data_IF_073162705679
#
_entry.id   IF_073162705679
#
_cell.length_a   1.000
_cell.length_b   1.000
_cell.length_c   1.000
_cell.angle_alpha   90.00
_cell.angle_beta   90.00
_cell.angle_gamma   90.00
#
_symmetry.space_group_name_H-M   'P 1'
#
loop_
_entity.id
_entity.type
_entity.pdbx_description
1 polymer ?
#
# COMPACT_ATOMS: atom_id res chain seq x y z
N UNK A 1 8.59 5.65 -8.86
CA UNK A 1 7.45 4.38 -9.74
C UNK A 1 5.46 5.03 -9.09
N UNK A 2 4.96 4.42 -10.35
CA UNK A 2 3.35 5.13 -9.93
C UNK A 2 3.01 4.50 -10.62
N UNK A 3 1.55 4.50 -10.44
CA UNK A 3 0.24 3.78 -11.02
C UNK A 3 -0.54 4.76 -12.18
N UNK A 4 -0.75 4.20 -13.56
CA UNK A 4 -1.54 4.87 -14.27
C UNK A 4 -2.34 4.22 -15.01
N UNK A 5 -3.39 4.82 -15.29
CA UNK A 5 -4.46 4.06 -16.50
C UNK A 5 -4.36 4.89 -17.87
N UNK A 6 -5.29 4.48 -18.40
CA UNK A 6 -5.87 4.99 -19.99
C UNK A 6 -7.13 5.67 -19.21
N UNK A 7 -7.51 7.20 -19.93
CA UNK A 7 -8.92 7.85 -19.33
C UNK A 7 -10.05 7.02 -19.50
N UNK A 8 -11.10 6.93 -18.75
CA UNK A 8 -12.23 6.23 -18.71
C UNK A 8 -13.56 7.43 -18.76
N UNK A 9 -14.51 7.36 -18.79
CA UNK A 9 -15.69 7.70 -18.43
C UNK A 9 -16.11 7.75 -16.98
N UNK A 10 -15.50 8.25 -16.06
CA UNK A 10 -16.11 7.92 -14.57
C UNK A 10 -17.69 8.76 -14.35
N UNK A 11 -18.24 8.37 -14.05
CA UNK A 11 -18.12 6.60 -12.73
C UNK A 11 -18.11 5.56 -13.42
N UNK A 12 -19.18 5.31 -14.44
CA UNK A 12 -20.24 4.76 -15.35
C UNK A 12 -18.70 3.66 -15.81
N UNK A 13 -17.19 3.95 -15.99
CA UNK A 13 -16.55 2.45 -16.24
C UNK A 13 -15.33 2.15 -15.31
N UNK A 14 -16.45 2.48 -13.88
CA UNK A 14 -15.31 2.24 -12.86
C UNK A 14 -14.72 0.97 -12.75
N UNK A 15 -15.34 -0.10 -13.34
CA UNK A 15 -14.96 -1.52 -13.29
C UNK A 15 -14.48 -2.12 -14.18
N UNK A 16 -14.17 -0.69 -15.47
CA UNK A 16 -12.97 -0.89 -16.70
C UNK A 16 -11.95 -0.03 -16.76
N UNK A 17 -11.82 0.61 -15.27
CA UNK A 17 -10.03 1.18 -15.04
C UNK A 17 -9.08 0.56 -14.40
N UNK A 18 -8.56 0.02 -15.12
CA UNK A 18 -7.58 -0.53 -14.39
C UNK A 18 -5.98 -0.05 -14.66
N UNK A 19 -5.60 0.02 -13.78
CA UNK A 19 -3.78 0.85 -13.12
C UNK A 19 -2.73 0.26 -13.82
N UNK A 20 -1.92 0.38 -14.52
CA UNK A 20 -0.58 0.02 -14.73
C UNK A 20 0.22 -0.07 -13.81
N UNK A 21 1.51 -0.52 -13.77
CA UNK A 21 2.42 0.01 -12.52
C UNK A 21 3.56 0.05 -13.56
N UNK A 22 4.09 1.47 -13.75
CA UNK A 22 4.78 2.14 -14.80
C UNK A 22 5.92 2.84 -13.76
N UNK A 23 7.33 2.91 -14.29
CA UNK A 23 8.69 4.00 -13.50
C UNK A 23 8.93 4.94 -14.96
N UNK A 24 9.21 5.91 -14.08
CA UNK A 24 10.88 6.77 -14.49
C UNK A 24 11.44 7.34 -14.00
N UNK A 25 12.61 7.85 -14.71
CA UNK A 25 13.74 8.44 -14.00
C UNK A 25 13.39 9.81 -13.63
N UNK A 26 14.29 10.05 -12.01
CA UNK A 26 13.95 11.38 -11.98
C UNK A 26 15.59 11.57 -11.29
N UNK A 27 15.46 12.94 -11.67
CA UNK A 27 17.02 13.61 -11.19
C UNK A 27 17.32 14.23 -10.47
N UNK A 28 17.24 14.29 -9.46
CA UNK A 28 17.80 14.85 -7.77
C UNK A 28 17.96 16.31 -8.24
N UNK A 29 18.96 16.24 -8.77
CA UNK A 29 19.94 17.46 -8.67
C UNK A 29 18.93 18.67 -10.12
N UNK A 30 18.33 18.06 -10.65
CA UNK A 30 17.54 19.57 -11.54
C UNK A 30 16.26 19.33 -11.37
N UNK A 31 15.30 18.60 -10.30
CA UNK A 31 14.15 18.17 -9.98
C UNK A 31 12.97 17.79 -11.70
N UNK A 32 14.00 16.94 -12.45
CA UNK A 32 13.36 16.89 -13.34
C UNK A 32 13.04 15.05 -13.56
N UNK A 33 11.85 15.02 -14.58
CA UNK A 33 11.77 13.67 -15.02
C UNK A 33 12.31 13.37 -16.10
N UNK A 34 12.68 11.76 -16.26
CA UNK A 34 13.06 11.44 -17.82
C UNK A 34 12.17 11.60 -19.07
N UNK A 35 12.15 11.41 -20.04
CA UNK A 35 11.27 11.32 -21.16
C UNK A 35 11.08 9.81 -21.57
N UNK A 36 11.82 9.01 -20.85
CA UNK A 36 10.84 7.42 -21.21
C UNK A 36 10.41 7.01 -19.53
N UNK A 37 8.86 6.24 -20.05
CA UNK A 37 8.23 6.03 -18.73
C UNK A 37 8.34 4.03 -19.66
N UNK A 38 8.82 3.15 -18.87
CA UNK A 38 8.44 2.11 -18.30
C UNK A 38 7.80 1.39 -18.33
N UNK A 39 6.88 0.43 -18.83
CA UNK A 39 5.84 -0.30 -18.13
C UNK A 39 6.17 -1.48 -17.35
N UNK A 40 6.17 -1.40 -15.98
CA UNK A 40 6.64 -3.00 -15.46
C UNK A 40 5.53 -3.84 -15.80
N UNK A 41 4.48 -3.67 -15.10
CA UNK A 41 2.96 -4.02 -15.60
C UNK A 41 2.07 -3.81 -16.09
N UNK A 42 1.93 -4.18 -17.18
CA UNK A 42 0.08 -3.99 -18.05
C UNK A 42 -1.01 -4.21 -17.92
N UNK A 43 -1.76 -3.57 -16.93
CA UNK A 43 -3.06 -3.86 -16.60
C UNK A 43 -4.15 -3.93 -17.58
N UNK A 44 -4.13 -3.33 -18.70
CA UNK A 44 -5.26 -4.05 -19.95
C UNK A 44 -4.47 -4.71 -20.24
N UNK A 45 -3.56 -5.54 -20.31
CA UNK A 45 -2.85 -6.67 -21.25
C UNK A 45 -2.85 -8.07 -20.05
N UNK A 46 -2.48 -7.65 -18.99
CA UNK A 46 -2.40 -8.63 -17.44
C UNK A 46 -3.66 -8.98 -16.89
N UNK A 47 -4.75 -7.78 -17.24
CA UNK A 47 -5.53 -7.78 -16.19
C UNK A 47 -4.99 -7.51 -15.27
N UNK A 48 -6.38 -6.66 -14.12
CA UNK A 48 -6.33 -6.73 -12.91
C UNK A 48 -6.33 -4.74 -12.58
N UNK A 49 -5.85 -4.24 -11.18
CA UNK A 49 -5.15 -3.02 -11.36
C UNK A 49 -4.15 -3.02 -10.29
N UNK A 50 -2.95 -1.85 -10.51
CA UNK A 50 -2.22 -2.54 -9.32
C UNK A 50 -1.92 -0.21 -8.23
N UNK A 51 -1.94 -0.58 -7.43
CA UNK A 51 -1.94 0.70 -6.67
C UNK A 51 -0.59 0.64 -5.20
N UNK A 52 -0.70 1.83 -4.93
CA UNK A 52 0.25 1.91 -3.84
C UNK A 52 1.53 1.31 -4.15
N UNK A 53 2.74 1.55 -5.05
CA UNK A 53 4.10 0.98 -5.20
C UNK A 53 4.43 1.54 -4.48
N UNK A 54 5.81 1.05 -3.65
CA UNK A 54 6.48 1.07 -2.21
C UNK A 54 7.87 0.33 -2.42
N UNK A 55 8.92 1.17 -3.09
CA UNK A 55 10.35 0.66 -2.96
C UNK A 55 10.68 0.22 -1.33
N UNK A 56 11.04 -0.62 -1.18
CA UNK A 56 12.10 -0.77 -0.15
C UNK A 56 13.10 -0.18 -0.08
N UNK A 57 13.45 0.54 1.23
CA UNK A 57 14.99 1.47 1.92
C UNK A 57 16.19 1.36 1.06
N UNK A 58 16.20 -0.06 0.29
CA UNK A 58 17.82 -0.50 0.42
C UNK A 58 17.45 -0.60 -1.67
N UNK A 59 16.08 0.03 -1.91
CA UNK A 59 16.18 -0.23 -3.66
C UNK A 59 15.92 -1.35 -4.32
N UNK A 60 15.96 -2.93 -3.49
CA UNK A 60 15.98 -4.16 -3.89
C UNK A 60 14.24 -4.41 -4.39
N UNK A 61 13.64 -4.09 -3.91
CA UNK A 61 11.97 -4.53 -3.85
C UNK A 61 11.17 -3.65 -4.07
N UNK A 62 10.11 -3.83 -4.77
CA UNK A 62 8.73 -3.27 -5.07
C UNK A 62 7.72 -3.94 -4.61
N UNK A 63 7.19 -3.31 -3.67
CA UNK A 63 5.85 -4.01 -2.95
C UNK A 63 4.40 -2.94 -3.36
N UNK A 64 3.67 -3.49 -4.01
CA UNK A 64 2.58 -2.67 -4.22
C UNK A 64 1.00 -3.83 -4.12
N UNK A 65 -0.12 -3.36 -4.13
CA UNK A 65 -1.31 -3.97 -3.94
C UNK A 65 -1.91 -4.09 -5.59
N UNK A 66 -2.55 -5.28 -5.68
CA UNK A 66 -3.32 -5.75 -7.10
C UNK A 66 -4.85 -5.99 -6.51
N UNK A 67 -5.16 -5.60 -7.34
CA UNK A 67 -6.66 -5.77 -7.20
C UNK A 67 -7.92 -6.37 -8.45
N UNK A 68 -8.84 -6.60 -8.56
CA UNK A 68 -9.69 -6.75 -10.29
C UNK A 68 -10.07 -5.25 -10.72
N UNK A 69 -9.92 -4.09 -10.19
CA UNK A 69 -9.68 -3.07 -11.21
C UNK A 69 -9.98 -2.21 -10.55
N UNK A 70 -9.68 -0.48 -10.66
CA UNK A 70 -9.91 0.70 -10.56
C UNK A 70 -8.63 0.94 -9.23
N UNK A 71 -9.33 1.82 -8.06
CA UNK A 71 -8.55 2.02 -7.12
C UNK A 71 -9.04 1.87 -5.26
N UNK A 72 -8.67 1.75 -4.95
CA UNK A 72 -8.90 1.96 -3.34
C UNK A 72 -8.78 0.76 -3.16
N UNK A 73 -8.39 -0.07 -3.16
CA UNK A 73 -7.93 -1.64 -3.05
C UNK A 73 -8.89 -2.40 -1.49
N UNK A 74 -8.84 -1.31 -0.88
CA UNK A 74 -9.30 -1.32 0.46
C UNK A 74 -10.55 -2.51 0.65
N UNK A 75 -11.53 -1.95 -0.48
CA UNK A 75 -12.92 -2.00 -0.81
C UNK A 75 -13.17 -3.42 -1.85
N UNK A 76 -11.89 -3.94 -2.17
CA UNK A 76 -11.72 -5.32 -2.91
C UNK A 76 -11.24 -6.49 -1.98
N UNK A 77 -12.39 -7.50 -2.22
CA UNK A 77 -11.73 -8.32 -0.89
C UNK A 77 -10.61 -9.11 -1.88
N UNK A 78 -10.68 -9.48 -2.88
CA UNK A 78 -9.42 -9.60 -3.55
C UNK A 78 -8.16 -9.00 -4.03
N UNK A 79 -8.40 -7.91 -2.82
CA UNK A 79 -7.10 -6.90 -3.10
C UNK A 79 -6.00 -7.76 -2.62
N UNK A 80 -4.48 -8.23 -2.97
CA UNK A 80 -3.68 -8.75 -2.74
C UNK A 80 -2.22 -8.15 -2.41
N UNK A 81 -1.12 -7.97 -1.61
CA UNK A 81 -0.21 -7.93 -2.09
C UNK A 81 0.75 -8.61 -3.04
N UNK A 82 1.75 -7.36 -3.80
CA UNK A 82 2.54 -8.74 -4.51
C UNK A 82 3.76 -7.85 -4.56
N UNK A 83 4.83 -8.36 -4.66
CA UNK A 83 6.48 -7.83 -4.58
C UNK A 83 7.21 -8.36 -6.03
N UNK A 84 7.62 -7.52 -6.51
CA UNK A 84 9.07 -7.60 -7.66
C UNK A 84 10.29 -7.86 -6.71
N UNK A 85 10.97 -8.34 -7.53
CA UNK A 85 12.77 -8.32 -7.10
C UNK A 85 12.87 -7.29 -8.45
N UNK A 86 13.67 -6.28 -8.12
CA UNK A 86 14.12 -5.31 -9.51
C UNK A 86 15.26 -5.64 -10.20
N UNK A 87 15.97 -6.83 -9.19
CA UNK A 87 17.34 -6.52 -10.41
C UNK A 87 17.20 -7.54 -12.17
N UNK A 88 15.91 -8.37 -11.83
CA UNK A 88 15.94 -9.74 -12.27
C UNK A 88 14.06 -9.04 -12.87
N UNK A 89 13.36 -8.22 -12.12
CA UNK A 89 12.10 -8.34 -12.37
C UNK A 89 11.02 -9.72 -12.05
N UNK A 90 11.95 -10.14 -11.34
CA UNK A 90 11.15 -11.47 -11.04
C UNK A 90 9.60 -11.43 -9.64
N UNK A 91 9.07 -11.27 -9.90
CA UNK A 91 7.18 -11.46 -9.32
C UNK A 91 7.92 -12.88 -7.89
N UNK A 92 8.03 -12.24 -6.78
CA UNK A 92 8.50 -12.84 -5.55
C UNK A 92 6.87 -13.82 -4.95
N UNK A 93 6.85 -15.25 -4.72
CA UNK A 93 5.98 -15.17 -3.84
C UNK A 93 5.85 -14.45 -2.33
N UNK A 94 4.47 -13.85 -2.23
CA UNK A 94 4.65 -13.48 -0.78
C UNK A 94 2.86 -13.65 -0.59
N UNK A 95 2.50 -14.92 -0.77
CA UNK A 95 1.03 -15.25 -0.90
C UNK A 95 1.02 -15.50 1.29
N UNK A 96 1.87 -15.39 1.73
CA UNK A 96 1.95 -15.46 3.01
C UNK A 96 1.77 -13.97 3.72
N UNK A 97 1.88 -12.81 3.20
CA UNK A 97 1.07 -11.66 3.68
C UNK A 97 -0.25 -11.77 3.49
N UNK A 98 -0.88 -12.77 2.54
CA UNK A 98 -2.14 -12.66 2.00
C UNK A 98 -3.27 -13.36 2.88
N UNK A 99 -4.36 -13.15 2.57
CA UNK A 99 -5.47 -13.84 2.97
C UNK A 99 -7.19 -13.61 2.06
N UNK A 100 -8.10 -14.55 2.64
CA UNK A 100 -9.06 -14.57 1.85
C UNK A 100 -9.81 -13.14 2.10
N UNK A 101 -9.25 -11.93 2.46
CA UNK A 101 -9.90 -10.49 2.44
C UNK A 101 -8.80 -9.81 2.03
N UNK A 102 -8.74 -8.61 1.93
CA UNK A 102 -7.98 -7.59 1.01
C UNK A 102 -6.79 -6.74 1.73
N UNK A 103 -5.63 -6.85 1.36
CA UNK A 103 -4.24 -6.62 2.26
C UNK A 103 -3.92 -5.37 1.17
N UNK A 104 -3.69 -3.90 1.81
CA UNK A 104 -3.70 -2.89 1.42
C UNK A 104 -2.52 -2.18 2.15
N UNK A 105 -2.25 -0.75 2.02
CA UNK A 105 -1.73 0.20 2.67
C UNK A 105 -0.62 -0.16 3.20
N UNK A 106 0.34 -0.79 2.51
CA UNK A 106 1.41 -0.96 3.74
C UNK A 106 2.76 0.06 2.99
N UNK A 107 3.56 -0.30 3.83
CA UNK A 107 4.72 0.90 4.16
C UNK A 107 5.79 -0.20 4.88
N UNK A 108 6.75 0.57 4.12
CA UNK A 108 8.55 -0.19 4.79
C UNK A 108 9.02 0.34 5.72
N UNK A 109 9.50 -0.45 6.93
CA UNK A 109 10.63 0.16 7.58
C UNK A 109 11.75 0.79 7.45
N UNK A 110 12.29 1.75 7.41
CA UNK A 110 13.61 2.26 7.36
C UNK A 110 14.91 1.43 7.22
N UNK A 111 14.87 0.41 7.88
CA UNK A 111 15.65 -0.94 7.70
C UNK A 111 15.31 -1.90 6.86
N UNK A 112 14.03 -1.85 6.12
CA UNK A 112 13.69 -2.58 4.84
C UNK A 112 13.48 -4.16 5.67
N UNK A 113 13.21 -4.25 7.38
CA UNK A 113 12.96 -5.61 7.17
C UNK A 113 11.60 -5.48 8.26
N UNK A 114 10.60 -4.76 7.70
CA UNK A 114 9.83 -4.91 8.20
C UNK A 114 8.22 -4.07 7.11
N UNK A 115 7.38 -5.10 7.03
CA UNK A 115 6.33 -5.12 6.58
C UNK A 115 4.96 -4.43 7.13
N UNK A 116 4.44 -3.35 7.12
CA UNK A 116 3.31 -2.99 7.72
C UNK A 116 2.50 -3.08 6.79
N UNK A 117 1.15 -3.30 7.17
CA UNK A 117 0.16 -3.37 6.42
C UNK A 117 -1.38 -3.15 6.92
N UNK A 118 -2.34 -2.75 6.23
CA UNK A 118 -3.94 -2.52 6.29
C UNK A 118 -4.44 -4.39 5.90
N UNK A 119 -5.53 -4.97 7.13
CA UNK A 119 -5.85 -6.04 6.43
C UNK A 119 -7.22 -6.27 6.69
N UNK A 120 -8.22 -6.78 6.33
CA UNK A 120 -9.43 -7.04 6.74
C UNK A 120 -9.84 -8.87 7.32
N UNK A 121 -8.68 -9.29 7.49
CA UNK A 121 -8.22 -10.44 7.52
C UNK A 121 -9.50 -11.46 9.02
N UNK A 122 -9.49 -10.12 10.00
CA UNK A 122 -9.88 -10.48 11.31
C UNK A 122 -11.72 -10.46 11.04
N UNK A 123 -12.02 -9.68 10.72
CA UNK A 123 -13.87 -9.85 10.22
C UNK A 123 -14.34 -9.11 8.74
N UNK A 124 -13.49 -8.94 7.96
CA UNK A 124 -13.63 -8.97 6.70
C UNK A 124 -14.77 -7.31 6.57
N UNK A 125 -14.61 -6.42 7.56
CA UNK A 125 -15.14 -5.32 7.87
C UNK A 125 -13.75 -4.18 8.53
N UNK A 126 -13.60 -4.42 9.41
CA UNK A 126 -12.80 -3.10 9.50
C UNK A 126 -10.90 -3.89 9.47
N UNK A 127 -10.30 -2.79 8.95
CA UNK A 127 -9.07 -2.85 8.84
C UNK A 127 -8.22 -2.62 10.05
N UNK A 128 -7.56 -3.82 9.89
CA UNK A 128 -6.44 -3.89 11.17
C UNK A 128 -4.84 -3.90 10.62
N UNK A 129 -4.07 -3.34 11.25
CA UNK A 129 -2.59 -3.43 11.15
C UNK A 129 -1.82 -4.57 11.84
N UNK A 130 -1.76 -5.41 10.70
CA UNK A 130 -0.50 -6.52 10.78
C UNK A 130 0.76 -6.25 9.89
N UNK A 131 1.76 -6.38 10.99
CA UNK A 131 3.45 -6.75 10.36
C UNK A 131 4.22 -8.23 10.16
N UNK A 132 4.96 -8.49 9.01
CA UNK A 132 5.83 -8.94 8.78
C UNK A 132 6.95 -8.64 8.99
N UNK A 133 7.78 -9.66 9.15
CA UNK A 133 9.29 -9.64 9.27
C UNK A 133 9.75 -9.79 8.18
N UNK A 134 10.99 -9.78 7.30
CA UNK A 134 11.40 -9.88 6.28
C UNK A 134 12.95 -10.19 6.84
N UNK A 135 13.51 -11.50 6.14
CA UNK A 135 14.88 -11.81 6.90
C UNK A 135 16.01 -11.21 5.74
N UNK A 136 17.39 -11.42 5.88
CA UNK A 136 18.51 -10.93 4.78
C UNK A 136 18.02 -11.47 3.77
N UNK A 137 17.46 -12.62 3.60
CA UNK A 137 17.50 -13.33 2.03
C UNK A 137 16.59 -13.20 1.26
N UNK A 138 15.64 -11.90 1.82
CA UNK A 138 14.25 -11.41 1.33
C UNK A 138 12.98 -12.53 1.76
N UNK A 139 13.32 -13.18 2.13
CA UNK A 139 12.14 -14.70 2.71
C UNK A 139 11.49 -13.96 3.74
N UNK A 140 9.69 -13.49 3.89
CA UNK A 140 8.85 -12.71 4.10
C UNK A 140 8.44 -14.24 4.83
N UNK A 141 8.31 -13.59 6.51
CA UNK A 141 7.58 -14.43 7.34
C UNK A 141 6.35 -14.16 8.07
N UNK A 142 5.41 -15.02 8.40
CA UNK A 142 4.24 -15.39 8.73
C UNK A 142 3.77 -13.77 9.57
N UNK A 143 2.78 -13.11 8.87
CA UNK A 143 2.42 -11.64 9.20
C UNK A 143 1.50 -12.03 10.82
N UNK A 144 1.53 -11.17 11.83
CA UNK A 144 1.10 -11.27 12.90
C UNK A 144 0.24 -10.24 13.27
N UNK A 145 -1.20 -9.39 13.76
CA UNK A 145 -1.85 -8.33 14.27
C UNK A 145 -0.84 -7.67 14.89
N UNK A 146 -0.75 -6.07 14.42
CA UNK A 146 0.19 -5.19 15.61
C UNK A 146 -0.37 -5.30 17.11
N UNK A 147 0.38 -5.73 17.80
CA UNK A 147 -0.30 -5.35 19.18
C UNK A 147 -0.65 -3.83 19.54
N UNK A 148 -1.85 -4.01 20.59
CA UNK A 148 -2.48 -2.82 21.02
C UNK A 148 -2.38 -2.67 22.48
N UNK A 149 -2.84 -1.74 23.34
CA UNK A 149 -2.60 -1.85 24.52
C UNK A 149 -3.17 -2.67 25.58
N UNK A 150 -4.36 -3.27 24.44
CA UNK A 150 -5.06 -4.79 25.20
C UNK A 150 -5.33 -5.69 24.15
N UNK A 151 -5.48 -6.82 24.03
CA UNK A 151 -6.04 -7.82 23.31
C UNK A 151 -7.16 -7.52 22.59
N UNK A 152 -8.39 -7.12 23.68
CA UNK A 152 -9.35 -6.80 23.20
C UNK A 152 -9.71 -5.08 22.34
N UNK A 153 -8.94 -4.24 22.51
CA UNK A 153 -8.53 -3.37 21.82
C UNK A 153 -8.51 -3.61 19.97
N UNK A 154 -7.95 -4.38 19.53
CA UNK A 154 -7.98 -4.63 18.14
C UNK A 154 -9.87 -5.61 17.97
N UNK A 155 -10.21 -6.42 18.56
CA UNK A 155 -11.29 -7.15 18.67
C UNK A 155 -12.39 -6.46 18.67
N UNK A 156 -12.49 -5.33 19.53
CA UNK A 156 -13.77 -4.24 19.73
C UNK A 156 -13.92 -3.18 19.10
N UNK A 157 -12.63 -2.90 18.52
CA UNK A 157 -12.44 -1.58 17.70
C UNK A 157 -13.52 -1.56 16.47
N UNK A 158 -14.08 -0.28 16.64
CA UNK A 158 -15.10 -0.42 15.76
C UNK A 158 -14.62 0.66 14.49
N UNK A 159 -13.60 0.69 14.48
CA UNK A 159 -12.92 2.13 13.23
C UNK A 159 -12.14 1.32 12.43
N UNK A 160 -11.34 1.71 11.41
CA UNK A 160 -10.64 0.81 10.43
C UNK A 160 -9.44 2.08 10.49
N UNK A 161 -8.47 1.21 10.59
CA UNK A 161 -7.13 1.90 10.42
C UNK A 161 -7.15 2.40 9.00
N UNK A 162 -6.22 3.47 8.37
CA UNK A 162 -6.24 3.42 7.20
C UNK A 162 -4.58 3.21 6.76
N UNK A 163 -3.85 4.14 6.26
CA UNK A 163 -2.42 4.15 5.41
C UNK A 163 -1.73 3.76 6.91
N UNK A 164 -1.14 3.10 7.42
CA UNK A 164 0.05 2.96 8.13
C UNK A 164 1.44 3.55 7.38
N UNK A 165 2.33 3.88 8.52
CA UNK A 165 3.73 4.83 8.45
C UNK A 165 4.53 4.25 9.28
N UNK A 166 5.69 3.92 8.68
CA UNK A 166 6.61 4.26 10.23
C UNK A 166 7.11 5.66 10.43
N UNK A 167 7.64 5.95 11.59
CA UNK A 167 7.93 7.01 12.01
C UNK A 167 8.97 7.17 12.73
N UNK A 168 9.93 8.07 12.64
CA UNK A 168 11.25 8.16 13.66
C UNK A 168 11.19 9.13 14.59
N UNK A 169 11.24 8.68 15.66
CA UNK A 169 10.89 9.74 16.89
C UNK A 169 9.61 9.31 17.34
N UNK A 170 9.17 10.64 18.68
CA UNK A 170 7.70 10.68 18.95
C UNK A 170 6.99 12.17 18.19
N UNK A 171 5.90 11.48 17.81
CA UNK A 171 4.44 12.49 17.44
C UNK A 171 4.41 13.29 18.36
N UNK A 172 4.90 14.68 18.44
CA UNK A 172 4.74 15.64 19.26
C UNK A 172 3.62 16.59 19.07
N UNK A 173 2.70 16.45 18.24
CA UNK A 173 1.40 17.10 17.89
C UNK A 173 0.19 16.07 18.78
N UNK A 174 -0.55 17.24 19.62
CA UNK A 174 -1.60 16.27 20.12
C UNK A 174 -2.89 15.95 19.11
N UNK A 175 -3.10 14.98 19.14
CA UNK A 175 -4.34 14.91 18.46
C UNK A 175 -5.61 15.68 17.83
N UNK A 176 -5.68 16.43 19.31
CA UNK A 176 -6.65 17.54 19.27
C UNK A 176 -6.19 18.99 18.07
N UNK A 177 -4.83 18.81 18.35
CA UNK A 177 -4.41 19.89 17.09
C UNK A 177 -4.62 19.81 15.97
N UNK A 178 -4.68 18.75 15.45
CA UNK A 178 -4.50 18.20 14.31
C UNK A 178 -6.20 18.15 14.02
N UNK A 179 -7.11 17.97 14.75
CA UNK A 179 -8.62 17.66 14.58
C UNK A 179 -8.74 18.96 14.41
N UNK A 180 -8.69 20.48 15.12
CA UNK A 180 -8.76 21.70 15.20
C UNK A 180 -8.63 22.21 13.51
N UNK A 181 -7.43 21.91 12.53
CA UNK A 181 -6.65 22.17 11.83
C UNK A 181 -7.90 22.02 10.90
N UNK A 182 -8.32 20.66 10.51
CA UNK A 182 -9.25 20.35 9.75
C UNK A 182 -10.59 20.68 10.01
N UNK A 183 -11.14 20.96 10.81
CA UNK A 183 -12.19 22.00 11.09
C UNK A 183 -12.32 23.65 10.67
N UNK A 184 -11.16 23.90 11.05
CA UNK A 184 -10.96 25.26 10.44
C UNK A 184 -11.00 25.56 9.18
N UNK A 185 -10.61 24.73 8.45
CA UNK A 185 -10.25 24.65 7.04
C UNK A 185 -11.94 24.01 6.25
N UNK A 186 -12.84 23.62 6.59
CA UNK A 186 -13.68 23.30 6.32
C UNK A 186 -14.66 24.51 6.55
N UNK A 187 -14.64 25.34 7.50
CA UNK A 187 -15.61 26.11 7.69
C UNK A 187 -15.47 27.64 6.70
N UNK A 188 -14.47 27.62 5.65
CA UNK A 188 -14.08 28.62 4.91
C UNK A 188 -14.72 28.47 3.93
N UNK A 189 -15.08 27.87 3.31
CA UNK A 189 -15.33 27.18 1.75
C UNK A 189 -17.51 27.41 2.43
#
# INVERSE_FOLDING_TARGET
YYCGALPKNMPIDYQNLHYSLCKVDFDEATGTFGERIDTIYNAERDGGSVSFPRLSPDGHYLLYTKAACATFPIWHKEADLKMLRLSDGEELDVEILNSAETESYHSWSSNGRWILFSSRRLDGRYTRLFIAWMDEKGNIHKPFLLPQSTVEHNVLRTKSYNIPEFIKGEVTLPQKQLCLLYTSDAADE
#
